data_IF_395823581643
#
_entry.id   IF_395823581643
#
_cell.length_a   1.000
_cell.length_b   1.000
_cell.length_c   1.000
_cell.angle_alpha   90.00
_cell.angle_beta   90.00
_cell.angle_gamma   90.00
#
_symmetry.space_group_name_H-M   'P 1'
#
loop_
_entity.id
_entity.type
_entity.pdbx_description
1 polymer ?
#
# COMPACT_ATOMS: atom_id res chain seq x y z
N UNK A 1 -12.59 7.27 -17.17
CA UNK A 1 -12.43 6.25 -15.78
C UNK A 1 -13.41 5.43 -15.69
N UNK A 2 -14.86 5.34 -16.07
CA UNK A 2 -15.90 4.09 -15.98
C UNK A 2 -15.45 3.22 -17.00
N UNK A 3 -15.21 3.40 -18.10
CA UNK A 3 -14.35 2.14 -18.97
C UNK A 3 -12.85 1.20 -18.20
N UNK A 4 -12.55 1.74 -17.44
CA UNK A 4 -11.18 1.33 -16.76
C UNK A 4 -9.49 1.75 -17.68
N UNK A 5 -10.03 2.28 -18.63
CA UNK A 5 -9.05 2.49 -19.92
C UNK A 5 -8.05 3.53 -19.39
N UNK A 6 -8.37 4.63 -18.21
CA UNK A 6 -7.56 5.74 -17.87
C UNK A 6 -7.37 5.94 -16.61
N UNK A 7 -5.93 5.37 -15.74
CA UNK A 7 -5.38 5.52 -14.87
C UNK A 7 -5.52 6.62 -14.05
N UNK A 8 -5.26 8.28 -14.50
CA UNK A 8 -4.92 8.63 -14.48
C UNK A 8 -5.23 10.23 -15.67
N UNK A 9 -6.08 11.53 -14.94
CA UNK A 9 -6.28 12.39 -15.54
C UNK A 9 -6.03 13.66 -14.62
N UNK A 10 -4.94 14.49 -15.89
CA UNK A 10 -4.15 15.73 -15.02
C UNK A 10 -5.38 17.23 -15.84
N UNK A 11 -5.62 18.11 -14.75
CA UNK A 11 -6.49 19.09 -15.36
C UNK A 11 -5.38 20.11 -15.13
N UNK A 12 -5.00 20.95 -16.32
CA UNK A 12 -4.85 22.33 -15.87
C UNK A 12 -5.65 23.67 -16.43
N UNK A 13 -5.85 24.53 -15.42
CA UNK A 13 -6.85 25.56 -15.62
C UNK A 13 -6.28 26.61 -16.45
N UNK A 14 -7.30 27.15 -17.51
CA UNK A 14 -6.84 27.87 -18.75
C UNK A 14 -6.07 29.20 -17.74
N UNK A 15 -5.00 29.29 -18.61
CA UNK A 15 -3.91 30.28 -17.98
C UNK A 15 -3.41 30.42 -17.17
N UNK A 16 -3.17 28.82 -16.65
CA UNK A 16 -1.79 28.57 -15.48
C UNK A 16 -0.36 28.86 -15.53
N UNK A 17 0.06 28.93 -16.67
CA UNK A 17 1.39 29.83 -16.94
C UNK A 17 1.39 31.34 -16.77
N UNK A 18 0.67 32.12 -17.39
CA UNK A 18 0.30 33.49 -16.97
C UNK A 18 0.22 33.92 -15.38
N UNK A 19 -0.54 32.54 -14.76
CA UNK A 19 -0.68 33.04 -13.66
C UNK A 19 0.73 33.11 -12.35
N UNK A 20 0.95 31.70 -12.75
CA UNK A 20 2.40 31.29 -12.21
C UNK A 20 3.35 32.38 -12.37
N UNK A 21 4.26 33.19 -13.96
CA UNK A 21 4.88 34.12 -14.22
C UNK A 21 4.16 35.41 -13.35
N UNK A 22 3.07 35.86 -12.61
CA UNK A 22 2.51 36.62 -12.27
C UNK A 22 2.78 36.41 -10.53
N UNK A 23 3.21 35.36 -10.23
CA UNK A 23 3.05 34.36 -8.48
C UNK A 23 1.97 34.85 -8.06
N UNK A 24 0.61 34.36 -8.92
CA UNK A 24 -0.90 33.78 -8.55
C UNK A 24 -0.75 32.93 -8.17
N UNK A 25 -1.62 32.23 -6.81
CA UNK A 25 -1.56 30.99 -6.58
C UNK A 25 -2.75 30.45 -7.98
N UNK A 26 -1.90 28.88 -8.52
CA UNK A 26 -2.65 28.29 -9.32
C UNK A 26 -2.92 26.59 -8.92
N UNK A 27 -4.31 26.05 -8.90
CA UNK A 27 -4.99 25.03 -8.73
C UNK A 27 -4.88 23.92 -9.95
N UNK A 28 -4.12 22.93 -9.74
CA UNK A 28 -4.36 21.99 -10.82
C UNK A 28 -5.31 20.77 -10.08
N UNK A 29 -5.70 20.10 -11.05
CA UNK A 29 -6.87 18.80 -10.59
C UNK A 29 -5.96 17.95 -11.08
N UNK A 30 -6.10 16.92 -10.12
CA UNK A 30 -5.59 15.23 -10.68
C UNK A 30 -6.69 14.50 -9.74
N UNK A 31 -7.41 13.94 -11.21
CA UNK A 31 -7.90 12.63 -10.83
C UNK A 31 -7.23 11.14 -10.85
N UNK A 32 -7.68 10.36 -10.16
CA UNK A 32 -6.47 8.72 -9.87
C UNK A 32 -7.87 7.90 -10.02
N UNK A 33 -7.76 6.96 -10.73
CA UNK A 33 -8.51 5.71 -10.90
C UNK A 33 -7.98 4.85 -9.50
N UNK A 34 -9.32 5.11 -8.94
CA UNK A 34 -9.33 4.03 -7.08
C UNK A 34 -9.83 2.34 -7.67
N UNK A 35 -10.07 2.45 -8.89
CA UNK A 35 -10.32 0.53 -8.75
C UNK A 35 -9.17 -0.29 -8.24
N UNK A 36 -7.95 -0.13 -8.28
CA UNK A 36 -6.95 -0.76 -7.83
C UNK A 36 -6.30 -0.36 -6.74
N UNK A 37 -6.33 -0.14 -5.53
CA UNK A 37 -5.56 0.95 -4.64
C UNK A 37 -4.32 0.96 -4.28
N UNK A 38 -3.11 -0.74 -4.72
CA UNK A 38 -1.78 -0.33 -5.20
C UNK A 38 -1.40 0.62 -6.24
N UNK A 39 -2.36 0.40 -7.16
CA UNK A 39 -1.81 1.24 -8.31
C UNK A 39 -1.86 2.61 -8.43
N UNK A 40 -3.47 3.07 -7.84
CA UNK A 40 -3.64 4.33 -7.12
C UNK A 40 -2.58 5.38 -6.23
N UNK A 41 -2.24 4.14 -5.57
CA UNK A 41 -1.10 5.04 -4.19
C UNK A 41 0.37 5.34 -5.02
N UNK A 42 0.67 4.64 -5.92
CA UNK A 42 1.69 4.20 -6.90
C UNK A 42 1.65 5.80 -7.65
N UNK A 43 0.76 5.84 -8.49
CA UNK A 43 0.41 7.22 -9.13
C UNK A 43 0.77 8.40 -8.54
N UNK A 44 -0.29 8.44 -7.94
CA UNK A 44 0.08 9.41 -6.88
C UNK A 44 0.92 10.12 -6.14
N UNK A 45 1.92 9.31 -5.41
CA UNK A 45 3.36 9.19 -5.29
C UNK A 45 4.37 10.22 -6.69
N UNK A 46 3.88 9.31 -8.10
CA UNK A 46 4.68 10.08 -9.01
C UNK A 46 4.41 11.22 -9.64
N UNK A 47 2.95 11.60 -9.13
CA UNK A 47 2.66 12.89 -9.19
C UNK A 47 2.84 14.03 -8.24
N UNK A 48 2.86 13.90 -7.25
CA UNK A 48 3.64 14.49 -6.01
C UNK A 48 5.36 14.59 -6.27
N UNK A 49 5.52 13.80 -6.92
CA UNK A 49 7.29 13.49 -7.33
C UNK A 49 7.54 14.71 -8.54
N UNK A 50 6.49 14.38 -9.46
CA UNK A 50 6.57 15.38 -10.78
C UNK A 50 6.72 16.81 -10.31
N UNK A 51 5.40 16.97 -9.47
CA UNK A 51 5.26 18.42 -8.86
C UNK A 51 6.08 18.98 -8.33
N UNK A 52 7.12 18.35 -7.07
CA UNK A 52 7.92 18.97 -6.29
C UNK A 52 8.95 19.31 -7.56
N UNK A 53 9.29 18.31 -8.48
CA UNK A 53 10.70 18.22 -9.48
C UNK A 53 10.07 19.86 -10.11
N UNK A 54 9.27 19.85 -10.62
CA UNK A 54 8.58 20.95 -11.87
C UNK A 54 9.15 22.65 -10.81
N UNK A 55 8.93 22.20 -9.38
CA UNK A 55 8.88 23.65 -8.75
C UNK A 55 10.39 23.97 -8.07
N UNK A 56 11.37 22.90 -8.12
CA UNK A 56 12.42 22.78 -8.08
C UNK A 56 13.02 23.60 -9.34
N UNK A 57 12.81 23.39 -10.58
CA UNK A 57 13.06 23.76 -11.95
C UNK A 57 12.17 25.09 -12.02
N UNK A 58 11.53 25.39 -11.42
CA UNK A 58 10.80 26.64 -11.82
C UNK A 58 11.78 28.05 -10.91
N UNK A 59 12.04 27.59 -9.45
CA UNK A 59 12.71 28.26 -8.87
C UNK A 59 13.98 28.60 -9.18
N UNK A 60 14.56 27.07 -9.88
CA UNK A 60 16.10 27.37 -10.26
C UNK A 60 15.94 28.66 -11.58
N UNK A 61 14.98 28.53 -12.73
CA UNK A 61 15.26 29.77 -13.35
C UNK A 61 14.57 30.79 -12.93
N UNK A 62 14.55 31.35 -11.78
CA UNK A 62 13.69 32.65 -11.70
C UNK A 62 15.19 33.46 -10.51
N UNK A 63 15.54 34.58 -11.13
CA UNK A 63 16.62 35.79 -11.26
C UNK A 63 16.73 35.88 -9.56
N UNK A 64 15.43 35.83 -8.28
CA UNK A 64 15.33 35.74 -6.98
C UNK A 64 14.44 34.79 -6.68
N UNK A 65 15.51 33.71 -5.89
CA UNK A 65 15.03 32.60 -5.17
C UNK A 65 13.97 33.03 -3.92
N UNK A 66 12.91 33.63 -4.17
CA UNK A 66 11.78 33.20 -3.04
C UNK A 66 11.55 32.11 -2.44
N UNK A 67 11.83 31.66 -1.58
CA UNK A 67 11.57 30.22 -1.34
C UNK A 67 10.13 30.06 -1.23
N UNK A 68 9.80 29.50 -2.21
CA UNK A 68 8.31 29.58 -2.33
C UNK A 68 8.06 27.95 -1.38
N UNK A 69 8.74 27.88 -0.08
CA UNK A 69 8.62 27.01 0.38
C UNK A 69 7.38 27.23 1.27
N UNK A 70 5.97 28.21 1.06
CA UNK A 70 4.98 28.41 1.63
C UNK A 70 4.04 28.44 1.29
N UNK A 71 3.53 28.16 -0.25
CA UNK A 71 2.48 28.43 -0.67
C UNK A 71 1.78 26.92 -1.29
N UNK A 72 2.57 25.59 -0.86
CA UNK A 72 1.87 24.63 -0.89
C UNK A 72 1.19 23.79 -0.32
N UNK A 73 -0.05 23.60 -1.00
CA UNK A 73 -1.28 23.03 -0.23
C UNK A 73 -1.60 21.51 -1.00
N UNK A 74 -0.98 20.70 -0.90
CA UNK A 74 -1.68 19.22 -1.59
C UNK A 74 -2.84 19.02 -1.17
N UNK A 75 -3.57 19.22 -1.47
CA UNK A 75 -5.18 18.66 -0.82
C UNK A 75 -5.61 17.30 -1.69
N UNK A 76 -5.32 16.62 -1.08
CA UNK A 76 -5.72 15.09 -1.62
C UNK A 76 -7.52 15.16 -1.44
N UNK A 77 -8.10 15.02 -1.93
CA UNK A 77 -9.57 14.48 -1.59
C UNK A 77 -10.02 13.57 -2.53
N UNK A 78 -10.75 12.50 -1.72
CA UNK A 78 -10.97 11.12 -2.26
C UNK A 78 -12.60 11.62 -2.53
N UNK A 79 -13.08 11.51 -3.74
CA UNK A 79 -14.47 11.66 -4.16
C UNK A 79 -15.34 10.36 -3.69
N UNK A 80 -14.38 9.07 -3.35
CA UNK A 80 -15.51 7.30 -3.19
C UNK A 80 -14.76 6.80 -2.59
N UNK A 81 -13.76 7.26 -1.89
CA UNK A 81 -13.35 6.43 -0.65
C UNK A 81 -12.50 7.37 0.27
N UNK A 82 -13.05 7.98 1.29
CA UNK A 82 -12.70 9.52 2.09
C UNK A 82 -11.90 8.65 3.28
N UNK A 83 -11.73 7.44 3.16
CA UNK A 83 -11.69 6.24 4.74
C UNK A 83 -10.57 5.66 4.01
N UNK A 84 -9.93 5.95 2.86
CA UNK A 84 -9.32 4.76 2.08
C UNK A 84 -9.22 3.16 2.86
N UNK A 85 -10.71 2.56 2.71
CA UNK A 85 -10.79 1.62 2.90
C UNK A 85 -9.65 0.66 2.58
N UNK A 86 -9.09 0.42 3.30
CA UNK A 86 -8.30 -0.77 3.14
C UNK A 86 -8.40 -2.23 3.68
N UNK A 87 -9.30 -2.16 4.24
CA UNK A 87 -10.82 -3.23 4.93
C UNK A 87 -10.43 -4.13 3.85
N UNK A 88 -11.10 -3.93 2.48
CA UNK A 88 -11.42 -4.72 1.48
C UNK A 88 -10.11 -5.58 1.00
N UNK A 89 -8.76 -4.75 1.49
CA UNK A 89 -7.92 -5.45 0.94
C UNK A 89 -6.83 -6.39 1.34
N UNK A 90 -7.00 -5.86 2.90
CA UNK A 90 -6.21 -6.58 4.46
C UNK A 90 -7.04 -7.51 4.70
N UNK A 91 -8.04 -7.75 4.84
CA UNK A 91 -9.02 -9.13 5.20
C UNK A 91 -8.92 -10.10 4.28
N UNK A 92 -8.57 -9.90 2.72
CA UNK A 92 -8.82 -11.46 2.27
C UNK A 92 -6.90 -12.09 2.64
N UNK A 93 -6.25 -11.23 2.37
CA UNK A 93 -4.74 -11.33 2.64
C UNK A 93 -4.37 -11.88 4.13
N UNK A 94 -4.78 -11.36 5.13
CA UNK A 94 -5.02 -11.49 6.95
C UNK A 94 -5.70 -13.59 6.90
N UNK A 95 -6.30 -13.78 6.77
CA UNK A 95 -7.13 -15.09 6.72
C UNK A 95 -6.09 -16.28 5.99
N UNK A 96 -5.84 -16.59 5.09
CA UNK A 96 -4.75 -17.30 4.68
C UNK A 96 -3.62 -17.21 5.85
N UNK A 97 -2.66 -16.03 5.77
CA UNK A 97 -1.88 -16.04 7.02
C UNK A 97 -2.02 -16.60 8.61
N UNK A 98 -3.48 -16.05 9.07
CA UNK A 98 -3.96 -17.32 10.03
C UNK A 98 -3.90 -18.41 10.04
N UNK A 99 -4.40 -19.01 8.89
CA UNK A 99 -4.45 -20.16 8.79
C UNK A 99 -3.41 -21.03 8.17
N UNK A 100 -2.07 -20.41 8.31
CA UNK A 100 -0.55 -20.98 7.90
C UNK A 100 -0.20 -20.97 9.04
N UNK A 101 -0.41 -20.10 9.85
CA UNK A 101 0.80 -19.38 11.50
C UNK A 101 -0.04 -20.59 12.26
N UNK A 102 -1.13 -20.62 12.77
CA UNK A 102 -2.19 -21.46 14.27
C UNK A 102 -1.82 -22.75 13.78
N UNK A 103 -1.79 -23.50 13.17
CA UNK A 103 -1.81 -25.14 12.76
C UNK A 103 -0.11 -25.07 12.79
N UNK A 104 1.06 -24.76 12.13
CA UNK A 104 2.24 -24.88 12.35
C UNK A 104 2.45 -24.21 13.83
N UNK A 105 2.42 -23.43 14.77
CA UNK A 105 2.98 -23.39 15.73
C UNK A 105 2.42 -24.07 16.75
N UNK A 106 0.90 -24.71 16.41
CA UNK A 106 0.21 -25.70 17.50
C UNK A 106 1.07 -27.29 17.52
N UNK A 107 1.51 -27.57 16.31
CA UNK A 107 2.45 -28.76 15.57
C UNK A 107 3.48 -28.49 16.41
N UNK A 108 4.33 -27.51 16.19
CA UNK A 108 5.71 -26.87 16.80
C UNK A 108 5.50 -27.53 18.47
N UNK A 109 4.88 -26.63 19.11
CA UNK A 109 4.35 -26.66 20.40
C UNK A 109 4.09 -28.16 20.88
N UNK A 110 2.97 -28.84 20.49
CA UNK A 110 2.71 -30.46 20.42
C UNK A 110 3.77 -31.48 20.30
N UNK A 111 4.93 -31.34 19.24
CA UNK A 111 6.30 -31.76 19.03
C UNK A 111 6.97 -32.02 20.23
N UNK A 112 7.12 -30.45 20.86
CA UNK A 112 8.32 -30.16 21.41
C UNK A 112 7.45 -30.57 23.00
N UNK A 113 6.13 -30.31 23.71
CA UNK A 113 5.69 -31.54 24.62
C UNK A 113 5.87 -32.09 24.95
N UNK A 114 5.65 -33.22 23.71
CA UNK A 114 5.62 -35.02 24.06
C UNK A 114 7.17 -34.98 23.81
N UNK A 115 8.41 -34.48 23.23
CA UNK A 115 9.65 -34.17 23.18
C UNK A 115 10.03 -34.87 24.97
N UNK A 116 9.51 -32.99 25.42
CA UNK A 116 9.99 -33.11 26.85
C UNK A 116 8.98 -33.80 27.78
N UNK A 117 7.72 -34.66 27.64
CA UNK A 117 7.30 -35.36 28.28
C UNK A 117 7.85 -37.00 28.69
N UNK A 118 8.78 -37.30 27.27
CA UNK A 118 9.04 -38.39 27.18
C UNK A 118 8.03 -39.67 26.64
N UNK A 119 6.72 -39.12 26.21
CA UNK A 119 5.77 -40.19 25.30
C UNK A 119 6.39 -40.69 24.46
N UNK A 120 7.01 -39.81 23.54
CA UNK A 120 7.59 -40.14 21.91
C UNK A 120 8.38 -41.07 22.24
N UNK A 121 8.75 -41.50 23.22
CA UNK A 121 9.97 -43.03 23.56
C UNK A 121 8.99 -43.98 23.56
N UNK A 122 8.30 -43.48 24.36
CA UNK A 122 7.07 -45.08 24.51
C UNK A 122 6.45 -45.25 23.02
N UNK A 123 6.25 -44.64 21.83
CA UNK A 123 6.08 -45.08 20.74
C UNK A 123 6.88 -45.56 20.05
N UNK A 124 8.46 -45.17 20.41
CA UNK A 124 9.71 -45.97 19.43
C UNK A 124 10.20 -47.32 19.73
N UNK A 125 9.34 -47.85 21.19
CA UNK A 125 10.25 -49.18 21.58
C UNK A 125 8.08 -49.93 21.42
N UNK A 126 7.80 -49.10 21.27
CA UNK A 126 6.47 -50.10 20.76
C UNK A 126 6.26 -50.53 19.01
N UNK A 127 5.92 -51.99 18.67
CA UNK A 127 6.17 -52.32 17.49
C UNK A 127 4.97 -51.78 16.63
N UNK A 128 4.69 -50.65 16.26
CA UNK A 128 4.05 -49.80 15.28
C UNK A 128 4.79 -49.25 14.19
N UNK A 129 3.95 -49.29 13.14
CA UNK A 129 4.78 -48.93 12.43
C UNK A 129 4.51 -47.34 11.93
N UNK A 130 5.27 -45.96 11.56
CA UNK A 130 4.25 -44.45 11.19
C UNK A 130 3.24 -44.73 10.78
N UNK A 131 3.04 -45.33 9.22
CA UNK A 131 1.52 -45.57 9.13
C UNK A 131 0.40 -46.08 9.51
N UNK A 132 0.42 -47.01 10.84
CA UNK A 132 -0.08 -47.18 11.31
C UNK A 132 -0.45 -46.64 12.70
N UNK A 133 0.22 -45.79 12.91
CA UNK A 133 0.08 -44.39 13.63
C UNK A 133 -0.81 -43.66 12.91
N UNK A 134 -0.56 -43.16 11.72
CA UNK A 134 -1.40 -41.79 11.47
C UNK A 134 -2.41 -42.19 10.75
N UNK A 135 -2.96 -43.82 10.62
CA UNK A 135 -4.14 -44.38 10.48
C UNK A 135 -4.65 -44.48 11.65
N UNK A 136 -4.47 -44.46 13.08
CA UNK A 136 -4.82 -44.56 14.02
C UNK A 136 -5.14 -46.13 14.41
#
# INVERSE_FOLDING_TARGET
MRSGELAVAIEIPPNFGRDIARGTPAQIGVWVDGAMPSRAETVKGYVQAMHQSWLQEAASRQPNPVKQTGLLNIETRYRYNPDVKSLPAIVPAVIPLLLMMIPSMLSALSVVREKELGSIINLYVTPTTRSEFFAG
#
